data_IF_190415768431
#
_entry.id   IF_190415768431
#
_cell.length_a   1.000
_cell.length_b   1.000
_cell.length_c   1.000
_cell.angle_alpha   90.00
_cell.angle_beta   90.00
_cell.angle_gamma   90.00
#
_symmetry.space_group_name_H-M   'P 1'
#
loop_
_entity.id
_entity.type
_entity.pdbx_description
1 polymer ?
#
# COMPACT_ATOMS: atom_id res chain seq x y z
N UNK A 1 25.97 63.17 39.84
CA UNK A 1 25.21 62.36 39.68
C UNK A 1 23.97 61.82 38.41
N UNK A 2 24.36 63.11 37.59
CA UNK A 2 23.36 62.61 36.18
C UNK A 2 24.15 61.82 34.89
N UNK A 3 25.17 62.41 35.66
CA UNK A 3 26.22 61.26 34.13
C UNK A 3 26.16 59.57 34.58
N UNK A 4 26.41 59.23 35.29
CA UNK A 4 25.92 58.26 35.74
C UNK A 4 25.17 56.78 35.14
N UNK A 5 24.01 57.92 35.04
CA UNK A 5 22.70 57.61 35.16
C UNK A 5 22.01 57.40 33.61
N UNK A 6 22.34 58.14 32.89
CA UNK A 6 22.59 58.43 31.58
C UNK A 6 23.51 57.36 30.16
N UNK A 7 24.78 57.09 31.18
CA UNK A 7 25.21 55.77 30.73
C UNK A 7 25.60 54.41 31.01
N UNK A 8 24.82 54.49 32.01
CA UNK A 8 24.97 53.04 32.72
C UNK A 8 23.79 52.18 31.56
N UNK A 9 23.20 52.31 30.63
CA UNK A 9 22.41 51.70 29.53
C UNK A 9 23.25 51.21 28.91
N UNK A 10 24.03 52.13 27.88
CA UNK A 10 24.87 51.23 26.92
C UNK A 10 25.83 50.72 27.51
N UNK A 11 26.58 50.60 28.83
CA UNK A 11 27.44 49.91 29.38
C UNK A 11 26.87 48.32 29.94
N UNK A 12 25.32 48.19 30.34
CA UNK A 12 25.24 47.45 30.44
C UNK A 12 24.85 46.42 29.47
N UNK A 13 24.39 46.95 28.29
CA UNK A 13 24.15 46.50 26.68
C UNK A 13 25.50 45.91 26.76
N UNK A 14 26.64 46.30 26.67
CA UNK A 14 27.85 46.19 25.96
C UNK A 14 28.14 44.46 26.89
N UNK A 15 27.67 44.91 28.30
CA UNK A 15 28.28 43.79 28.79
C UNK A 15 27.11 42.27 29.02
N UNK A 16 26.15 42.80 28.28
CA UNK A 16 25.23 41.27 28.36
C UNK A 16 25.48 40.67 26.96
N UNK A 17 25.88 41.89 25.47
CA UNK A 17 26.30 41.51 24.41
C UNK A 17 27.82 40.54 24.76
N UNK A 18 28.44 40.85 25.93
CA UNK A 18 29.95 40.26 26.11
C UNK A 18 29.26 38.70 26.63
N UNK A 19 28.43 39.41 27.64
CA UNK A 19 28.25 38.09 27.93
C UNK A 19 27.42 37.26 27.28
N UNK A 20 26.95 37.39 26.00
CA UNK A 20 26.27 36.19 25.28
C UNK A 20 27.54 35.83 24.01
N UNK A 21 28.51 36.59 23.96
CA UNK A 21 29.39 36.08 23.34
C UNK A 21 30.29 35.13 23.83
N UNK A 22 30.35 34.74 25.05
CA UNK A 22 31.44 34.33 26.06
C UNK A 22 30.47 33.46 26.31
N UNK A 23 29.14 33.45 26.06
CA UNK A 23 28.79 32.12 26.29
C UNK A 23 28.18 31.07 25.66
N UNK A 24 28.16 31.77 24.13
CA UNK A 24 28.42 31.17 22.55
C UNK A 24 29.79 30.19 23.12
N UNK A 25 30.61 31.13 23.14
CA UNK A 25 32.55 30.53 23.35
C UNK A 25 32.19 29.68 23.78
N UNK A 26 31.96 29.42 25.42
CA UNK A 26 31.85 28.40 26.47
C UNK A 26 31.08 27.20 25.52
N UNK A 27 30.01 27.52 24.84
CA UNK A 27 28.94 26.52 24.55
C UNK A 27 29.89 25.76 23.53
N UNK A 28 30.49 26.25 22.58
CA UNK A 28 31.14 26.10 21.42
C UNK A 28 32.58 25.30 21.89
N UNK A 29 33.41 25.63 22.78
CA UNK A 29 34.24 24.99 23.48
C UNK A 29 34.38 23.47 24.13
N UNK A 30 32.90 23.45 24.63
CA UNK A 30 32.30 22.29 25.36
C UNK A 30 31.71 21.49 24.46
N UNK A 31 31.35 22.13 23.48
CA UNK A 31 30.62 21.20 22.20
C UNK A 31 31.70 20.53 21.17
N UNK A 32 32.58 21.00 21.25
CA UNK A 32 33.75 20.33 20.34
C UNK A 32 34.37 19.39 20.78
N UNK A 33 34.42 19.03 22.45
CA UNK A 33 34.97 17.59 22.34
C UNK A 33 33.20 16.33 21.90
N UNK A 34 32.14 17.00 21.85
CA UNK A 34 30.91 15.78 21.20
C UNK A 34 31.00 16.13 19.86
N UNK A 35 31.73 16.53 18.90
CA UNK A 35 31.61 16.98 17.93
C UNK A 35 31.72 15.84 17.21
N UNK A 36 32.55 14.90 17.72
CA UNK A 36 32.86 13.53 17.04
C UNK A 36 31.86 12.43 16.89
N UNK A 37 30.83 12.53 18.48
CA UNK A 37 29.83 11.98 18.86
C UNK A 37 28.64 12.52 18.04
N UNK A 38 28.35 14.17 17.47
CA UNK A 38 27.40 14.09 17.20
C UNK A 38 27.45 13.41 15.16
N UNK A 39 28.99 13.27 14.79
CA UNK A 39 29.38 13.56 13.91
C UNK A 39 29.44 12.43 13.49
N UNK A 40 29.63 11.10 14.04
CA UNK A 40 29.34 9.81 14.35
C UNK A 40 27.71 9.38 14.46
N UNK A 41 26.65 10.11 15.26
CA UNK A 41 25.49 10.24 15.67
C UNK A 41 24.29 10.95 14.16
N UNK A 42 25.12 11.57 13.60
CA UNK A 42 24.73 12.15 11.69
C UNK A 42 24.93 11.40 10.59
N UNK A 43 26.53 10.60 10.52
CA UNK A 43 26.44 9.37 10.17
C UNK A 43 25.71 8.35 9.98
N UNK A 44 25.63 8.08 11.79
CA UNK A 44 24.76 6.73 11.83
C UNK A 44 23.20 7.09 11.10
N UNK A 45 22.86 8.22 11.47
CA UNK A 45 21.68 8.31 10.96
C UNK A 45 21.03 8.41 9.67
N UNK A 46 22.48 8.78 9.06
CA UNK A 46 22.37 9.19 7.23
C UNK A 46 22.53 7.57 6.60
N UNK A 47 23.41 7.20 7.32
CA UNK A 47 23.52 5.90 7.33
C UNK A 47 22.51 4.79 7.43
N UNK A 48 21.53 4.93 7.91
CA UNK A 48 20.47 3.85 8.53
C UNK A 48 19.31 4.81 7.87
N UNK A 49 18.97 6.09 7.31
CA UNK A 49 18.26 6.11 6.26
C UNK A 49 18.27 5.37 5.12
N UNK A 50 19.22 5.37 4.43
CA UNK A 50 20.07 4.40 3.20
C UNK A 50 19.05 3.47 3.23
N UNK A 51 19.15 2.43 3.70
CA UNK A 51 18.72 0.78 3.54
C UNK A 51 16.97 1.10 3.64
N UNK A 52 16.69 2.51 4.98
CA UNK A 52 14.72 2.25 5.12
C UNK A 52 14.41 2.64 3.67
N UNK A 53 15.30 3.81 3.13
CA UNK A 53 14.67 4.40 2.05
C UNK A 53 14.83 3.50 0.79
N UNK A 54 15.66 2.75 0.45
CA UNK A 54 15.39 1.18 0.21
C UNK A 54 14.58 0.57 0.27
N UNK A 55 14.54 0.30 1.10
CA UNK A 55 13.04 -0.49 1.45
C UNK A 55 12.20 -0.24 1.78
N UNK A 56 11.78 0.96 1.78
CA UNK A 56 10.49 1.95 1.63
C UNK A 56 9.93 1.99 -0.03
N UNK A 57 11.48 2.07 -0.57
CA UNK A 57 10.79 2.29 -2.47
C UNK A 57 10.53 0.81 -2.83
N UNK A 58 11.70 -0.49 -2.43
CA UNK A 58 11.14 -1.30 -2.72
C UNK A 58 9.48 -2.06 -2.48
N UNK A 59 9.01 -1.68 -0.92
CA UNK A 59 7.95 -2.22 -0.95
C UNK A 59 6.77 -1.45 -1.66
N UNK A 60 7.26 -0.20 -2.05
CA UNK A 60 6.27 0.82 -2.79
C UNK A 60 5.86 -0.05 -4.52
N UNK A 61 7.26 -0.72 -4.76
CA UNK A 61 7.29 -1.30 -6.58
C UNK A 61 6.91 -2.43 -5.89
N UNK A 62 6.91 -3.10 -5.01
CA UNK A 62 6.10 -4.22 -5.23
C UNK A 62 4.61 -4.43 -4.95
N UNK A 63 4.69 -3.88 -3.92
CA UNK A 63 2.85 -2.96 -4.12
C UNK A 63 2.15 -2.58 -5.38
N UNK A 64 2.63 -2.09 -5.98
CA UNK A 64 2.54 -1.37 -7.59
C UNK A 64 2.27 -2.65 -8.57
N UNK A 65 3.13 -3.57 -8.27
CA UNK A 65 3.49 -5.01 -9.08
C UNK A 65 2.21 -5.64 -8.64
N UNK A 66 1.93 -6.02 -7.59
CA UNK A 66 1.13 -6.69 -6.90
C UNK A 66 -0.61 -6.33 -7.21
N UNK A 67 -0.61 -5.29 -6.71
CA UNK A 67 -1.77 -4.35 -7.29
C UNK A 67 -2.20 -4.65 -8.91
N UNK A 68 -1.31 -3.80 -9.49
CA UNK A 68 -1.46 -4.23 -11.44
C UNK A 68 -1.56 -5.67 -11.56
N UNK A 69 -1.32 -6.75 -11.15
CA UNK A 69 -1.34 -7.90 -11.55
C UNK A 69 -2.57 -8.44 -10.93
N UNK A 70 -2.99 -8.31 -9.66
CA UNK A 70 -4.30 -8.98 -9.07
C UNK A 70 -5.38 -8.10 -9.99
N UNK A 71 -5.52 -6.83 -10.27
CA UNK A 71 -6.41 -6.05 -11.02
C UNK A 71 -6.62 -6.67 -12.43
N UNK A 72 -5.18 -7.01 -13.02
CA UNK A 72 -5.57 -7.83 -14.26
C UNK A 72 -6.14 -9.10 -13.95
N UNK A 73 -5.56 -10.07 -13.43
CA UNK A 73 -6.32 -11.15 -12.70
C UNK A 73 -8.46 -10.90 -13.22
N UNK A 74 -8.82 -10.16 -11.36
CA UNK A 74 -9.99 -9.67 -11.36
C UNK A 74 -10.88 -9.18 -13.21
N UNK A 75 -9.79 -8.64 -14.18
CA UNK A 75 -10.65 -8.10 -15.13
C UNK A 75 -10.85 -9.38 -15.77
N UNK A 76 -9.41 -10.08 -15.88
CA UNK A 76 -9.84 -11.68 -16.80
C UNK A 76 -10.96 -12.46 -16.30
N UNK A 77 -10.88 -12.40 -14.90
CA UNK A 77 -11.87 -13.64 -14.75
C UNK A 77 -13.27 -12.82 -14.40
N UNK A 78 -13.16 -11.60 -14.49
CA UNK A 78 -14.74 -10.70 -14.89
C UNK A 78 -15.27 -10.88 -16.40
N UNK A 79 -14.15 -10.69 -17.05
CA UNK A 79 -14.56 -11.06 -18.52
C UNK A 79 -14.97 -12.36 -19.01
N UNK A 80 -14.60 -13.54 -18.45
CA UNK A 80 -15.01 -14.67 -18.48
C UNK A 80 -16.04 -14.76 -18.06
N UNK A 81 -16.75 -14.29 -16.62
CA UNK A 81 -17.82 -14.57 -15.57
C UNK A 81 -18.63 -13.37 -16.10
N UNK A 82 -18.39 -12.49 -16.80
CA UNK A 82 -19.34 -11.77 -17.14
C UNK A 82 -21.04 -12.07 -17.20
N UNK A 83 -22.00 -11.41 -16.83
CA UNK A 83 -23.45 -11.40 -16.75
C UNK A 83 -23.75 -12.36 -17.85
N UNK A 84 -23.33 -11.62 -19.14
CA UNK A 84 -23.84 -11.86 -20.30
C UNK A 84 -23.42 -13.12 -20.67
N UNK A 85 -21.85 -13.93 -20.09
CA UNK A 85 -21.65 -15.19 -20.76
C UNK A 85 -22.26 -16.09 -19.62
N UNK A 86 -22.67 -15.79 -18.63
CA UNK A 86 -22.79 -16.61 -17.48
C UNK A 86 -24.16 -17.16 -17.42
N UNK A 87 -25.20 -16.02 -18.22
CA UNK A 87 -26.36 -16.58 -18.63
C UNK A 87 -26.21 -17.47 -19.88
N UNK A 88 -25.44 -17.36 -20.51
CA UNK A 88 -24.83 -18.71 -21.72
C UNK A 88 -24.50 -19.58 -21.25
N UNK A 89 -24.03 -19.78 -19.98
CA UNK A 89 -23.61 -20.94 -19.13
C UNK A 89 -24.50 -21.60 -18.55
N UNK A 90 -25.14 -20.57 -18.33
CA UNK A 90 -26.90 -21.55 -17.43
C UNK A 90 -27.70 -22.04 -18.18
N UNK A 91 -27.51 -21.73 -19.46
CA UNK A 91 -28.15 -22.34 -20.81
C UNK A 91 -27.51 -23.72 -21.42
N UNK A 92 -26.30 -23.97 -21.57
CA UNK A 92 -25.93 -24.68 -21.79
C UNK A 92 -25.49 -25.82 -21.31
N UNK A 93 -25.64 -27.03 -21.83
CA UNK A 93 -25.55 -28.63 -21.13
C UNK A 93 -24.08 -28.46 -20.24
N UNK A 94 -24.24 -28.58 -19.26
CA UNK A 94 -22.20 -29.48 -18.76
C UNK A 94 -22.07 -29.99 -19.12
N UNK A 95 -22.10 -31.18 -20.19
CA UNK A 95 -21.21 -32.06 -21.23
C UNK A 95 -20.92 -31.02 -22.05
N UNK A 96 -21.31 -30.02 -22.46
CA UNK A 96 -20.69 -29.35 -23.49
C UNK A 96 -20.03 -28.13 -22.77
N UNK A 97 -19.50 -27.74 -21.99
CA UNK A 97 -19.07 -26.77 -21.04
C UNK A 97 -17.69 -27.44 -20.70
N UNK A 98 -16.78 -26.87 -21.49
CA UNK A 98 -14.91 -26.49 -21.13
C UNK A 98 -14.94 -25.16 -20.54
N UNK A 99 -14.56 -25.26 -18.97
CA UNK A 99 -14.08 -23.96 -18.57
C UNK A 99 -12.71 -23.99 -18.39
N UNK A 100 -12.29 -25.18 -18.53
CA UNK A 100 -10.80 -25.09 -18.36
C UNK A 100 -10.68 -24.06 -17.00
N UNK A 101 -8.92 -23.98 -17.20
CA UNK A 101 -8.32 -23.36 -16.18
C UNK A 101 -8.01 -21.54 -16.24
N UNK A 102 -9.21 -20.92 -15.33
CA UNK A 102 -8.86 -19.15 -15.60
C UNK A 102 -8.20 -18.72 -14.72
N UNK A 103 -8.31 -19.28 -13.37
CA UNK A 103 -7.33 -18.42 -12.56
C UNK A 103 -6.13 -18.99 -12.90
N UNK A 104 -4.98 -18.05 -13.91
CA UNK A 104 -3.90 -18.67 -14.71
C UNK A 104 -2.74 -18.40 -13.22
N UNK A 105 -2.63 -17.98 -12.26
CA UNK A 105 -1.75 -17.02 -10.90
C UNK A 105 -2.29 -18.00 -9.97
N UNK A 106 -1.62 -19.25 -9.52
CA UNK A 106 -1.88 -20.05 -8.26
C UNK A 106 -1.15 -19.00 -7.09
N UNK A 107 -0.53 -18.01 -7.20
CA UNK A 107 0.01 -17.34 -6.09
C UNK A 107 -0.76 -15.72 -5.87
N UNK A 108 -2.26 -16.11 -6.86
CA UNK A 108 -3.37 -14.73 -6.23
C UNK A 108 -3.55 -13.90 -5.17
N UNK A 109 -3.19 -15.20 -3.89
CA UNK A 109 -3.51 -14.93 -2.41
C UNK A 109 -2.42 -14.17 -1.65
N UNK A 110 -1.49 -14.40 -2.26
CA UNK A 110 -0.26 -13.60 -1.58
C UNK A 110 -0.15 -12.05 -1.95
N UNK A 111 -1.38 -11.82 -2.59
CA UNK A 111 -1.45 -10.59 -3.53
C UNK A 111 -2.35 -9.52 -2.42
N UNK A 112 -2.84 -10.43 -1.70
CA UNK A 112 -4.47 -9.70 -1.19
C UNK A 112 -4.03 -8.95 -0.28
N UNK A 113 -2.75 -8.92 0.98
CA UNK A 113 -2.45 -8.37 2.08
C UNK A 113 -1.97 -6.93 1.65
N UNK A 114 -1.39 -6.95 0.17
CA UNK A 114 -1.45 -5.49 -0.68
C UNK A 114 -2.56 -4.55 -0.59
N UNK A 115 -3.68 -5.13 -1.03
CA UNK A 115 -4.84 -4.59 -1.33
C UNK A 115 -5.73 -3.97 -0.16
N UNK A 116 -4.88 -4.25 1.35
CA UNK A 116 -5.54 -4.09 2.34
C UNK A 116 -5.07 -2.25 2.56
N UNK A 117 -4.72 -1.90 1.67
CA UNK A 117 -4.58 -0.24 1.58
C UNK A 117 -5.80 0.16 1.09
N UNK A 118 -6.15 -0.31 -0.09
CA UNK A 118 -7.00 0.23 -1.06
C UNK A 118 -8.57 -0.49 -0.91
N UNK A 119 -8.86 -1.49 -0.03
CA UNK A 119 -9.73 -2.36 0.38
C UNK A 119 -10.46 -2.25 1.37
N UNK A 120 -11.52 -2.58 1.68
CA UNK A 120 -12.21 -3.06 2.55
C UNK A 120 -12.04 -4.74 3.15
N UNK A 121 -12.16 -5.05 4.37
CA UNK A 121 -12.42 -6.31 4.68
C UNK A 121 -13.45 -7.26 3.59
N UNK A 122 -14.53 -6.09 3.75
CA UNK A 122 -15.85 -6.95 3.30
C UNK A 122 -15.33 -7.31 1.23
N UNK A 123 -14.41 -6.14 1.10
CA UNK A 123 -14.07 -6.16 -0.72
C UNK A 123 -13.37 -7.41 -0.80
N UNK A 124 -12.73 -7.62 0.24
CA UNK A 124 -11.47 -8.53 0.18
C UNK A 124 -12.33 -9.95 0.23
N UNK A 125 -13.17 -10.47 1.04
CA UNK A 125 -13.89 -10.97 1.52
C UNK A 125 -14.58 -11.65 0.23
N UNK A 126 -15.78 -10.53 -0.98
CA UNK A 126 -16.35 -10.55 -2.08
C UNK A 126 -15.09 -11.72 -3.06
N UNK A 127 -13.53 -10.80 -3.13
CA UNK A 127 -13.13 -11.21 -4.24
C UNK A 127 -12.54 -12.81 -3.51
N UNK A 128 -12.32 -12.96 -2.69
CA UNK A 128 -12.16 -14.58 -1.93
C UNK A 128 -13.27 -15.21 -2.62
N UNK A 129 -14.71 -14.87 -2.43
CA UNK A 129 -15.60 -15.68 -2.95
C UNK A 129 -15.83 -16.35 -4.16
N UNK A 130 -15.24 -14.88 -4.95
CA UNK A 130 -15.16 -14.96 -6.16
C UNK A 130 -14.24 -16.08 -6.99
N UNK A 131 -12.99 -15.92 -6.36
CA UNK A 131 -11.90 -16.90 -6.84
C UNK A 131 -12.48 -18.27 -6.34
N UNK A 132 -13.21 -18.85 -5.32
CA UNK A 132 -13.10 -20.03 -4.84
C UNK A 132 -14.56 -20.24 -5.53
N UNK A 133 -15.80 -19.54 -6.09
CA UNK A 133 -16.14 -19.98 -7.26
C UNK A 133 -16.29 -20.47 -8.45
N UNK A 134 -14.87 -19.59 -8.80
CA UNK A 134 -13.83 -19.87 -9.99
C UNK A 134 -13.81 -21.52 -9.78
N UNK A 135 -12.92 -21.27 -9.02
CA UNK A 135 -12.02 -22.82 -8.68
C UNK A 135 -12.81 -23.86 -8.67
N UNK A 136 -14.17 -24.01 -8.42
CA UNK A 136 -15.09 -24.62 -7.91
C UNK A 136 -15.60 -25.26 -9.36
N UNK A 137 -15.80 -24.10 -10.16
CA UNK A 137 -16.09 -24.72 -11.98
C UNK A 137 -14.70 -24.78 -12.61
N UNK A 138 -13.77 -24.96 -12.29
CA UNK A 138 -12.24 -25.46 -12.64
C UNK A 138 -12.16 -26.89 -12.97
N UNK A 139 -13.08 -27.30 -11.89
CA UNK A 139 -12.98 -28.81 -11.21
C UNK A 139 -14.30 -29.50 -12.23
N UNK A 140 -13.03 -30.61 -12.56
CA UNK A 140 -13.52 -31.40 -14.20
C UNK A 140 -15.38 -32.35 -13.54
N UNK A 141 -15.57 -33.04 -11.85
CA UNK A 141 -16.24 -33.55 -11.65
C UNK A 141 -17.38 -33.01 -10.75
N UNK A 142 -17.40 -31.66 -11.46
CA UNK A 142 -18.94 -30.47 -10.79
C UNK A 142 -20.06 -31.55 -11.01
N UNK A 143 -20.86 -31.52 -9.72
CA UNK A 143 -22.40 -31.80 -10.29
C UNK A 143 -23.05 -30.53 -10.72
N UNK A 144 -23.91 -31.10 -11.36
CA UNK A 144 -25.28 -29.80 -12.15
C UNK A 144 -25.67 -29.27 -11.48
N UNK A 145 -26.11 -29.57 -10.26
CA UNK A 145 -27.01 -28.70 -9.37
C UNK A 145 -25.97 -27.55 -8.47
N UNK A 146 -24.91 -28.06 -8.13
CA UNK A 146 -23.13 -27.17 -7.79
C UNK A 146 -22.83 -26.51 -9.10
N UNK A 147 -22.82 -26.80 -10.21
CA UNK A 147 -22.26 -25.40 -11.22
C UNK A 147 -23.48 -24.67 -11.48
N UNK A 148 -24.79 -24.77 -11.76
CA UNK A 148 -25.75 -23.84 -11.31
C UNK A 148 -25.67 -22.60 -10.41
N UNK A 149 -25.70 -23.53 -9.29
CA UNK A 149 -25.67 -22.51 -8.02
C UNK A 149 -24.29 -21.86 -8.31
N UNK A 150 -23.40 -22.19 -8.59
CA UNK A 150 -22.25 -21.49 -8.62
C UNK A 150 -21.85 -20.08 -9.33
N UNK A 151 -22.20 -20.72 -10.80
CA UNK A 151 -23.49 -19.23 -11.47
C UNK A 151 -23.48 -18.41 -11.07
N UNK A 152 -24.74 -18.71 -9.93
CA UNK A 152 -25.58 -17.60 -9.88
C UNK A 152 -24.84 -17.07 -9.16
N UNK A 153 -24.21 -17.69 -8.48
CA UNK A 153 -23.31 -16.65 -6.77
C UNK A 153 -21.99 -15.95 -7.81
N UNK A 154 -21.99 -16.17 -8.62
CA UNK A 154 -21.12 -15.39 -9.73
C UNK A 154 -21.64 -14.12 -10.49
N UNK A 155 -23.19 -14.44 -10.61
CA UNK A 155 -23.63 -13.61 -11.02
C UNK A 155 -23.89 -12.04 -10.12
N UNK A 156 -24.15 -12.98 -9.38
CA UNK A 156 -24.51 -11.68 -7.87
C UNK A 156 -23.86 -11.46 -7.17
N UNK A 157 -22.32 -11.10 -7.86
CA UNK A 157 -20.89 -10.56 -7.20
C UNK A 157 -20.68 -10.20 -8.45
N UNK A 158 -20.87 -10.45 -9.11
CA UNK A 158 -20.45 -9.69 -11.03
C UNK A 158 -20.24 -8.17 -10.72
N UNK A 159 -21.27 -7.14 -10.38
CA UNK A 159 -21.64 -5.88 -9.90
C UNK A 159 -20.49 -5.41 -9.04
N UNK A 160 -20.15 -6.08 -7.77
CA UNK A 160 -19.37 -5.76 -6.68
C UNK A 160 -17.88 -5.84 -7.39
N UNK A 161 -17.81 -7.01 -8.18
CA UNK A 161 -16.31 -6.99 -8.92
C UNK A 161 -16.04 -6.25 -9.65
N UNK A 162 -16.93 -5.74 -10.51
CA UNK A 162 -16.49 -4.57 -11.18
C UNK A 162 -16.62 -3.23 -10.59
N UNK A 163 -17.49 -2.91 -9.39
CA UNK A 163 -16.78 -2.03 -8.69
C UNK A 163 -15.22 -1.58 -7.90
N UNK A 164 -15.03 -2.88 -7.69
CA UNK A 164 -14.04 -3.23 -6.93
C UNK A 164 -12.89 -2.48 -8.48
N UNK A 165 -13.16 -3.29 -9.28
CA UNK A 165 -11.71 -3.59 -10.14
C UNK A 165 -11.92 -1.78 -10.74
N UNK A 166 -13.36 -0.90 -10.53
CA UNK A 166 -12.88 0.29 -11.15
C UNK A 166 -12.54 1.08 -9.57
N UNK A 167 -12.39 0.63 -8.72
CA UNK A 167 -11.82 1.57 -7.36
C UNK A 167 -10.40 1.04 -7.35
N UNK A 168 -9.54 0.05 -7.59
CA UNK A 168 -8.28 -0.60 -7.77
C UNK A 168 -7.96 0.37 -9.05
N UNK A 169 -8.51 1.02 -10.11
CA UNK A 169 -7.82 1.49 -11.41
C UNK A 169 -7.70 3.00 -10.90
N UNK A 170 -8.80 3.70 -9.93
CA UNK A 170 -8.72 5.15 -9.65
C UNK A 170 -8.03 5.47 -8.90
N UNK A 171 -7.38 4.68 -7.90
CA UNK A 171 -6.75 4.71 -7.24
C UNK A 171 -5.17 4.93 -7.53
N UNK A 172 -4.75 6.15 -7.66
CA UNK A 172 -3.78 6.01 -8.24
C UNK A 172 -2.59 6.48 -7.09
N UNK A 173 -1.31 5.60 -8.01
CA UNK A 173 0.22 5.19 -6.97
C UNK A 173 1.01 6.62 -6.91
N UNK A 174 0.24 6.94 -5.96
CA UNK A 174 1.32 8.35 -5.27
C UNK A 174 2.29 7.98 -4.86
#
# INVERSE_FOLDING_TARGET
MKFIKNHSYPCILILLILCILLTLINFHTQLSDYTNVLSAMMGALVGSMGPYVIGLQSQKNEYKKAKRRFTRLLQYTHSVFNDENVEEYLKTPLENTAIGKVIYDDQWSNYLSFLDRDLSDDEINIIVQWFDRIFILENSDIDRYVYKATLTDLQKKSEDIEAIIKKLKTISIS
#
